data_IF_076292652813
#
_entry.id   IF_076292652813
#
_cell.length_a   1.000
_cell.length_b   1.000
_cell.length_c   1.000
_cell.angle_alpha   90.00
_cell.angle_beta   90.00
_cell.angle_gamma   90.00
#
_symmetry.space_group_name_H-M   'P 1'
#
loop_
_entity.id
_entity.type
_entity.pdbx_description
1 polymer ?
#
# COMPACT_ATOMS: atom_id res chain seq x y z
N UNK A 1 -8.61 1.48 2.79
CA UNK A 1 -7.57 2.40 3.45
C UNK A 1 -6.93 1.59 4.59
N UNK A 2 -5.43 2.10 4.45
CA UNK A 2 -4.87 2.25 5.77
C UNK A 2 -4.98 2.67 7.01
N UNK A 3 -5.55 1.76 7.72
CA UNK A 3 -7.05 1.88 8.28
C UNK A 3 -6.86 3.14 9.30
N UNK A 4 -5.76 4.56 9.73
CA UNK A 4 -6.04 5.51 10.26
C UNK A 4 -5.77 7.12 9.10
N UNK A 5 -5.43 6.98 7.70
CA UNK A 5 -4.83 7.78 6.89
C UNK A 5 -6.50 8.34 6.08
N UNK A 6 -6.32 9.67 6.30
CA UNK A 6 -7.32 10.48 5.10
C UNK A 6 -6.67 10.17 4.01
N UNK A 7 -7.80 11.28 3.17
CA UNK A 7 -6.74 11.08 1.67
C UNK A 7 -6.28 12.25 1.53
N UNK A 8 -5.64 13.47 2.36
CA UNK A 8 -4.85 14.22 2.30
C UNK A 8 -3.43 13.41 2.87
N UNK A 9 -3.78 12.72 4.28
CA UNK A 9 -2.37 11.85 4.28
C UNK A 9 -1.99 11.23 3.34
N UNK A 10 -2.48 10.21 3.03
CA UNK A 10 -2.23 9.64 1.23
C UNK A 10 -1.39 10.46 0.38
N UNK A 11 -1.81 11.73 0.05
CA UNK A 11 -1.24 12.64 -0.70
C UNK A 11 -0.19 13.45 -0.61
N UNK A 12 -0.24 13.49 1.04
CA UNK A 12 1.49 14.11 1.57
C UNK A 12 2.35 12.61 1.82
N UNK A 13 1.91 11.65 1.73
CA UNK A 13 3.15 10.22 1.59
C UNK A 13 3.45 10.25 0.37
N UNK A 14 2.73 10.34 -0.48
CA UNK A 14 3.11 10.29 -1.89
C UNK A 14 3.84 11.38 -2.12
N UNK A 15 3.70 12.72 -1.66
CA UNK A 15 4.34 13.55 -2.44
C UNK A 15 6.05 13.68 -1.25
N UNK A 16 5.84 12.77 -0.08
CA UNK A 16 6.95 12.29 0.70
C UNK A 16 7.72 11.43 -0.06
N UNK A 17 7.46 9.82 -0.86
CA UNK A 17 7.50 9.40 -1.51
C UNK A 17 8.39 9.32 -3.01
N UNK A 18 7.84 10.69 -3.25
CA UNK A 18 8.72 11.22 -4.64
C UNK A 18 9.26 12.25 -4.38
N UNK A 19 9.79 12.84 -3.26
CA UNK A 19 10.72 13.87 -2.62
C UNK A 19 11.80 12.92 -2.08
N UNK A 20 11.91 12.30 -1.26
CA UNK A 20 12.89 11.38 -0.33
C UNK A 20 13.74 10.47 -1.18
N UNK A 21 14.73 10.92 -1.39
CA UNK A 21 15.84 9.99 -2.80
C UNK A 21 16.18 9.14 -1.34
N UNK A 22 16.98 7.43 -1.98
CA UNK A 22 17.62 6.72 -0.59
C UNK A 22 18.36 7.11 0.55
N UNK A 23 19.33 7.89 0.15
CA UNK A 23 19.63 8.73 0.96
C UNK A 23 19.00 8.68 2.45
N UNK A 24 17.90 10.07 2.38
CA UNK A 24 16.95 10.85 3.37
C UNK A 24 15.98 9.85 3.50
N UNK A 25 15.72 8.78 3.05
CA UNK A 25 14.91 7.81 3.20
C UNK A 25 15.67 6.60 4.65
N UNK A 26 16.92 6.32 4.57
CA UNK A 26 17.71 5.48 5.22
C UNK A 26 17.84 6.50 6.67
N UNK A 27 18.34 7.57 6.19
CA UNK A 27 19.11 8.49 7.38
C UNK A 27 17.73 8.30 8.42
N UNK A 28 16.41 8.71 8.07
CA UNK A 28 14.86 8.75 8.31
C UNK A 28 14.75 7.76 9.25
N UNK A 29 14.49 6.85 8.69
CA UNK A 29 14.52 5.34 9.32
C UNK A 29 15.20 4.98 10.44
N UNK A 30 16.65 5.14 10.31
CA UNK A 30 17.86 5.20 11.32
C UNK A 30 17.48 6.38 12.22
N UNK A 31 16.91 7.15 12.35
CA UNK A 31 16.66 8.46 12.74
C UNK A 31 15.46 8.16 13.88
N UNK A 32 14.10 7.26 12.89
CA UNK A 32 13.18 7.06 13.42
C UNK A 32 13.60 5.42 14.76
N UNK A 33 14.59 5.02 14.82
CA UNK A 33 14.83 3.83 15.35
C UNK A 33 14.36 2.43 14.95
N UNK A 34 14.20 2.09 13.46
CA UNK A 34 13.31 1.23 12.90
C UNK A 34 12.04 1.59 13.07
N UNK A 35 11.66 2.57 13.52
CA UNK A 35 9.76 2.76 13.71
C UNK A 35 9.45 3.20 12.35
N UNK A 36 8.60 2.20 11.59
CA UNK A 36 8.37 3.09 10.38
C UNK A 36 7.01 3.97 10.71
N UNK A 37 6.00 3.80 11.80
CA UNK A 37 5.18 4.64 12.08
C UNK A 37 5.61 5.78 12.27
N UNK A 38 6.97 6.35 13.24
CA UNK A 38 7.03 7.34 13.72
C UNK A 38 8.06 8.48 12.48
N UNK A 39 8.93 7.13 11.42
CA UNK A 39 8.80 7.76 10.03
C UNK A 39 8.36 8.49 9.38
N UNK A 40 6.72 7.77 9.32
CA UNK A 40 5.51 8.27 8.56
C UNK A 40 5.48 8.98 8.87
N UNK A 41 5.06 9.29 9.95
CA UNK A 41 4.31 10.47 11.16
C UNK A 41 4.80 11.83 10.76
N UNK A 42 6.36 11.43 10.71
CA UNK A 42 7.29 12.95 10.41
C UNK A 42 7.17 12.94 9.05
N UNK A 43 7.44 12.24 7.98
CA UNK A 43 6.90 12.47 6.68
C UNK A 43 5.77 13.23 6.35
N UNK A 44 4.42 13.22 6.99
CA UNK A 44 3.07 13.31 6.96
C UNK A 44 3.26 14.84 7.29
N UNK A 45 3.51 14.87 8.73
CA UNK A 45 3.65 16.28 8.95
C UNK A 45 4.98 17.49 8.34
N UNK A 46 5.70 16.93 7.43
CA UNK A 46 6.51 17.84 6.57
C UNK A 46 5.68 18.08 5.30
N UNK A 47 5.25 17.00 4.75
CA UNK A 47 4.50 17.26 3.55
C UNK A 47 3.35 17.83 3.67
N UNK A 48 2.06 17.86 4.24
CA UNK A 48 1.21 18.14 4.82
C UNK A 48 1.55 19.77 4.39
N UNK A 49 0.09 20.00 3.88
CA UNK A 49 -0.07 22.19 3.68
C UNK A 49 -0.57 22.56 4.66
N UNK A 50 -0.53 23.90 5.27
CA UNK A 50 -1.75 24.40 5.51
C UNK A 50 -3.18 24.17 5.68
N UNK A 51 -3.84 23.84 4.10
CA UNK A 51 -4.73 23.65 4.13
C UNK A 51 -4.37 22.18 2.60
N UNK A 52 -5.69 21.61 2.33
CA UNK A 52 -5.89 20.40 1.76
C UNK A 52 -5.43 20.79 0.08
N UNK A 53 -5.64 21.87 0.01
CA UNK A 53 -5.56 22.52 -1.53
C UNK A 53 -4.06 22.81 -1.54
N UNK A 54 -2.79 23.16 -0.63
CA UNK A 54 -1.57 23.24 -0.56
C UNK A 54 -1.00 21.97 -0.80
N UNK A 55 -1.55 20.87 0.18
CA UNK A 55 -0.95 19.56 0.02
C UNK A 55 -1.23 18.73 -1.38
N UNK A 56 -2.11 19.02 -1.97
CA UNK A 56 -2.46 18.60 -3.48
C UNK A 56 -1.13 19.78 -4.35
N UNK A 57 -0.85 20.79 -4.38
CA UNK A 57 0.07 21.49 -5.14
C UNK A 57 1.13 21.08 -4.73
N UNK A 58 1.42 20.81 -3.47
CA UNK A 58 2.61 20.12 -3.28
C UNK A 58 3.07 18.54 -3.63
N UNK A 59 1.97 17.57 -4.01
CA UNK A 59 2.17 16.90 -4.93
C UNK A 59 2.31 16.94 -6.23
N UNK A 60 1.37 17.83 -6.86
CA UNK A 60 1.49 18.01 -8.32
C UNK A 60 2.80 18.66 -8.26
N UNK A 61 3.78 19.66 -7.95
CA UNK A 61 5.02 20.07 -8.13
C UNK A 61 6.05 18.76 -7.95
N UNK A 62 5.62 17.82 -7.50
CA UNK A 62 6.69 16.30 -7.58
C UNK A 62 6.34 15.42 -8.58
N UNK A 63 5.10 15.17 -9.65
CA UNK A 63 4.60 14.86 -9.99
C UNK A 63 6.00 14.06 -11.54
N UNK A 64 6.70 14.26 -11.78
CA UNK A 64 7.71 14.41 -12.75
C UNK A 64 9.09 14.16 -12.02
N UNK A 65 9.23 13.52 -11.05
CA UNK A 65 10.11 13.17 -9.87
C UNK A 65 10.72 11.77 -10.61
N UNK A 66 11.66 11.93 -10.74
CA UNK A 66 12.10 10.54 -11.15
C UNK A 66 12.93 9.76 -10.15
N UNK A 67 13.33 10.65 -8.94
CA UNK A 67 14.05 10.04 -7.92
C UNK A 67 12.97 8.90 -6.99
N UNK A 68 13.82 7.45 -6.90
CA UNK A 68 13.33 6.47 -5.77
C UNK A 68 14.28 6.10 -5.08
N UNK A 69 13.73 5.82 -3.58
CA UNK A 69 14.61 5.21 -2.55
C UNK A 69 15.57 3.85 -3.42
N UNK A 70 14.81 2.95 -4.04
CA UNK A 70 15.58 1.89 -4.99
C UNK A 70 15.26 2.02 -6.04
N UNK A 71 16.28 0.84 -6.91
CA UNK A 71 16.14 0.23 -8.13
C UNK A 71 14.96 -0.46 -8.45
N UNK A 72 14.20 -1.04 -7.85
CA UNK A 72 13.29 -2.10 -7.82
C UNK A 72 11.80 -1.33 -8.38
N UNK A 73 11.87 -1.14 -9.66
CA UNK A 73 10.87 -0.61 -9.92
C UNK A 73 8.93 -1.05 -9.80
N UNK A 74 8.92 -2.18 -9.25
CA UNK A 74 7.70 -2.94 -9.28
C UNK A 74 7.15 -2.85 -7.96
N UNK A 75 8.40 -2.36 -6.91
CA UNK A 75 7.94 -1.94 -5.66
C UNK A 75 7.45 -0.57 -5.47
N UNK A 76 7.85 0.51 -6.63
CA UNK A 76 7.24 1.96 -6.53
C UNK A 76 6.11 1.94 -7.33
N UNK A 77 6.26 0.97 -8.39
CA UNK A 77 4.88 1.00 -8.52
C UNK A 77 3.59 0.45 -7.88
N UNK A 78 3.91 -0.63 -6.89
CA UNK A 78 3.09 -0.88 -5.73
C UNK A 78 2.59 0.05 -4.98
N UNK A 79 3.61 1.03 -4.36
CA UNK A 79 3.39 2.26 -3.78
C UNK A 79 2.16 3.32 -4.31
N UNK A 80 2.48 3.58 -5.82
CA UNK A 80 1.18 4.40 -6.22
C UNK A 80 0.37 3.66 -6.67
N UNK A 81 0.00 2.16 -7.03
CA UNK A 81 -1.04 1.49 -7.24
C UNK A 81 -1.94 1.62 -6.31
N UNK A 82 -1.39 1.49 -4.76
CA UNK A 82 -2.14 0.82 -3.85
C UNK A 82 -2.13 2.12 -3.01
N UNK A 83 -1.62 3.00 -2.86
CA UNK A 83 -1.72 4.57 -2.46
C UNK A 83 -2.64 5.32 -3.56
N UNK A 84 -2.72 4.97 -4.84
CA UNK A 84 -3.70 5.92 -5.59
C UNK A 84 -5.04 4.93 -5.29
N UNK A 85 -5.18 3.78 -5.26
CA UNK A 85 -6.24 2.90 -4.80
C UNK A 85 -7.13 3.59 -3.64
N UNK A 86 -5.92 3.98 -2.26
CA UNK A 86 -6.59 4.50 -1.01
C UNK A 86 -7.22 6.32 -1.16
N UNK A 87 -6.61 6.32 -2.11
CA UNK A 87 -7.33 7.68 -2.46
C UNK A 87 -8.81 7.51 -3.74
N UNK A 88 -8.52 6.52 -4.26
CA UNK A 88 -9.72 6.97 -5.32
C UNK A 88 -11.16 6.07 -4.82
N UNK A 89 -10.78 4.90 -3.88
CA UNK A 89 -12.17 3.87 -3.32
C UNK A 89 -12.85 5.24 -2.93
N UNK A 90 -12.04 5.46 -1.77
CA UNK A 90 -13.21 6.56 -0.98
C UNK A 90 -13.79 7.80 -1.45
N UNK A 91 -13.47 8.17 -2.51
CA UNK A 91 -13.70 9.17 -3.16
C UNK A 91 -14.99 9.12 -4.22
N UNK A 92 -15.33 7.38 -4.61
CA UNK A 92 -15.95 6.88 -5.46
C UNK A 92 -15.20 7.02 -7.31
N UNK A 93 -13.52 7.34 -7.08
CA UNK A 93 -13.19 7.65 -8.84
C UNK A 93 -13.30 6.14 -9.10
N UNK A 94 -13.69 5.62 -10.20
CA UNK A 94 -13.18 4.67 -11.16
C UNK A 94 -12.17 5.04 -12.03
N UNK A 95 -10.58 4.46 -11.66
CA UNK A 95 -9.52 4.59 -12.23
C UNK A 95 -8.25 3.10 -12.27
N UNK A 96 -8.49 2.37 -12.86
CA UNK A 96 -7.92 1.19 -13.10
C UNK A 96 -6.55 1.30 -13.62
N UNK A 97 -5.34 0.56 -12.63
CA UNK A 97 -3.78 0.78 -13.33
C UNK A 97 -4.06 -0.10 -14.41
N UNK A 98 -3.07 -0.06 -15.43
CA UNK A 98 -3.25 -1.07 -16.31
C UNK A 98 -2.99 -2.68 -15.81
N UNK A 99 -3.49 -3.53 -16.83
CA UNK A 99 -3.01 -4.74 -16.33
C UNK A 99 -2.27 -5.31 -16.14
N UNK A 100 -0.96 -4.92 -16.94
CA UNK A 100 0.49 -5.20 -16.97
C UNK A 100 0.93 -4.56 -15.28
N UNK A 101 0.98 -3.30 -15.26
CA UNK A 101 1.38 -3.16 -13.75
C UNK A 101 0.60 -3.56 -12.88
N UNK A 102 -0.80 -3.96 -13.12
CA UNK A 102 -1.58 -5.00 -11.73
C UNK A 102 -0.60 -6.49 -11.49
N UNK A 103 -0.60 -6.99 -12.84
CA UNK A 103 0.53 -8.47 -13.04
C UNK A 103 1.42 -8.23 -12.39
N UNK A 104 2.71 -7.11 -12.82
CA UNK A 104 4.17 -6.72 -12.23
C UNK A 104 3.51 -6.81 -10.42
N UNK A 105 3.37 -5.66 -10.10
CA UNK A 105 3.12 -5.71 -9.03
C UNK A 105 2.22 -6.96 -8.09
N UNK A 106 1.63 -7.56 -8.35
CA UNK A 106 0.63 -8.80 -7.64
C UNK A 106 1.97 -9.67 -7.88
N UNK A 107 2.77 -10.32 -8.68
CA UNK A 107 3.97 -10.74 -9.40
C UNK A 107 5.04 -10.71 -7.83
N UNK A 108 5.42 -9.28 -7.90
CA UNK A 108 6.10 -9.24 -7.16
C UNK A 108 5.52 -9.09 -5.62
N UNK A 109 4.23 -9.13 -5.04
CA UNK A 109 4.16 -9.41 -3.62
C UNK A 109 3.37 -11.08 -3.48
N UNK A 110 3.27 -11.40 -4.07
CA UNK A 110 3.53 -12.78 -4.14
C UNK A 110 4.80 -13.70 -4.29
N UNK A 111 5.58 -13.37 -4.81
CA UNK A 111 7.36 -13.91 -4.66
C UNK A 111 7.52 -13.46 -3.31
N UNK A 112 7.77 -12.02 -2.73
CA UNK A 112 8.58 -11.71 -1.69
C UNK A 112 7.50 -10.46 -0.70
N UNK A 113 8.21 -10.47 0.86
CA UNK A 113 7.73 -9.45 1.55
C UNK A 113 8.56 -8.26 1.12
N UNK A 114 8.40 -7.03 1.33
CA UNK A 114 8.49 -5.57 1.51
C UNK A 114 8.47 -4.72 2.21
N UNK A 115 7.79 -3.94 1.51
CA UNK A 115 6.82 -2.83 2.60
C UNK A 115 6.28 -3.73 3.61
N UNK A 116 5.21 -4.92 3.02
CA UNK A 116 4.10 -4.97 3.49
C UNK A 116 4.03 -6.93 3.49
N UNK A 117 3.69 -7.26 4.30
CA UNK A 117 3.54 -8.89 4.67
C UNK A 117 2.95 -9.43 3.73
N UNK A 118 3.46 -9.29 2.50
CA UNK A 118 2.32 -9.35 1.43
C UNK A 118 2.57 -11.00 0.77
N UNK A 119 3.58 -11.69 0.91
CA UNK A 119 4.16 -12.81 0.63
C UNK A 119 3.25 -13.91 1.85
N UNK A 120 3.83 -13.52 3.16
CA UNK A 120 3.18 -14.21 4.19
C UNK A 120 1.32 -14.09 3.89
N UNK A 121 0.98 -13.36 3.36
CA UNK A 121 -0.28 -12.82 3.59
C UNK A 121 -1.39 -13.96 2.53
N UNK A 122 -0.49 -14.31 1.71
CA UNK A 122 -1.12 -15.22 0.76
C UNK A 122 -0.65 -16.90 0.74
N UNK A 123 0.62 -17.04 1.46
CA UNK A 123 0.94 -18.70 1.46
C UNK A 123 -0.06 -19.23 1.58
N UNK A 124 0.23 -20.37 0.85
CA UNK A 124 -0.98 -21.67 0.83
C UNK A 124 -2.18 -21.18 0.10
N UNK A 125 -2.48 -20.32 -0.57
CA UNK A 125 -3.56 -19.97 -1.54
C UNK A 125 -3.46 -20.29 -3.17
N UNK A 126 -4.33 -20.25 -3.59
CA UNK A 126 -4.24 -20.35 -5.18
C UNK A 126 -4.82 -18.90 -5.31
N UNK A 127 -3.91 -17.55 -5.97
CA UNK A 127 -4.65 -16.50 -6.71
C UNK A 127 -4.66 -16.34 -7.88
N UNK A 128 -6.08 -15.77 -8.61
CA UNK A 128 -6.08 -15.73 -9.76
C UNK A 128 -6.84 -14.63 -10.21
N UNK A 129 -6.57 -13.96 -11.11
CA UNK A 129 -7.16 -12.36 -12.11
C UNK A 129 -7.85 -13.18 -13.02
N UNK A 130 -9.06 -12.59 -13.09
CA UNK A 130 -10.60 -12.54 -14.08
C UNK A 130 -10.00 -11.67 -15.01
N UNK A 131 -9.54 -10.61 -15.12
CA UNK A 131 -8.91 -9.86 -15.96
C UNK A 131 -7.66 -9.86 -16.49
N UNK A 132 -7.01 -10.72 -16.21
CA UNK A 132 -5.53 -11.26 -17.12
C UNK A 132 -4.56 -12.21 -16.48
N UNK A 133 -3.23 -11.84 -16.59
CA UNK A 133 -2.80 -13.53 -16.60
C UNK A 133 -2.19 -13.56 -15.35
N UNK A 134 -2.23 -13.01 -14.40
CA UNK A 134 -2.21 -13.26 -13.25
C UNK A 134 -2.69 -14.19 -12.43
N UNK A 135 -1.35 -15.57 -12.08
CA UNK A 135 -1.44 -16.78 -11.27
C UNK A 135 -1.04 -17.23 -10.37
N UNK A 136 -1.06 -17.58 -9.09
CA UNK A 136 -0.08 -17.91 -8.20
C UNK A 136 -0.38 -18.85 -7.10
N UNK A 137 0.52 -19.51 -6.74
CA UNK A 137 0.59 -20.43 -5.52
C UNK A 137 -0.54 -21.64 -5.75
N UNK A 138 -0.27 -22.78 -5.15
CA UNK A 138 -1.49 -23.83 -4.80
C UNK A 138 -1.98 -24.09 -3.68
N UNK A 139 -3.40 -24.57 -3.64
CA UNK A 139 -4.49 -24.26 -2.04
C UNK A 139 -5.65 -23.67 -2.67
N UNK A 140 -6.54 -23.15 -1.63
CA UNK A 140 -7.72 -23.03 -1.89
C UNK A 140 -8.08 -21.74 -2.64
N UNK A 141 -8.82 -21.86 -3.32
CA UNK A 141 -8.92 -20.42 -4.96
C UNK A 141 -9.09 -19.23 -4.25
N UNK A 142 -8.54 -18.02 -4.84
CA UNK A 142 -8.65 -17.10 -4.17
C UNK A 142 -9.11 -16.41 -5.97
N UNK A 143 -9.95 -15.79 -6.35
CA UNK A 143 -10.39 -15.49 -7.73
C UNK A 143 -11.05 -14.00 -8.02
N UNK A 144 -10.53 -13.10 -8.59
CA UNK A 144 -11.28 -11.92 -8.92
C UNK A 144 -10.50 -10.86 -9.70
N UNK A 145 -10.90 -9.57 -9.76
CA UNK A 145 -10.30 -8.34 -10.37
C UNK A 145 -8.88 -8.51 -9.91
N UNK A 146 -7.99 -7.96 -11.13
CA UNK A 146 -6.29 -7.80 -10.43
C UNK A 146 -5.73 -7.11 -9.54
N UNK A 147 -6.79 -5.64 -9.79
CA UNK A 147 -6.57 -4.81 -8.57
C UNK A 147 -7.17 -4.89 -7.03
N UNK A 148 -8.02 -6.70 -7.03
CA UNK A 148 -8.67 -6.55 -5.92
C UNK A 148 -7.57 -7.80 -4.99
N UNK A 149 -7.16 -8.68 -5.75
CA UNK A 149 -6.11 -9.38 -5.76
C UNK A 149 -4.78 -8.39 -5.11
N UNK A 150 -4.35 -7.39 -5.90
CA UNK A 150 -3.52 -6.21 -5.45
C UNK A 150 -3.39 -6.07 -4.39
N UNK A 151 -4.71 -5.16 -3.97
CA UNK A 151 -4.64 -4.42 -2.91
C UNK A 151 -4.83 -5.36 -1.26
N UNK A 152 -5.61 -6.58 -1.79
CA UNK A 152 -6.10 -7.32 -0.70
C UNK A 152 -4.38 -8.17 -0.15
N UNK A 153 -3.57 -8.15 -1.18
CA UNK A 153 -2.57 -8.45 -0.59
C UNK A 153 -1.08 -7.77 -0.05
N UNK A 154 -1.71 -6.32 -0.41
CA UNK A 154 -1.48 -5.50 0.36
C UNK A 154 -2.36 -4.82 2.09
N UNK A 155 -2.54 -6.59 2.27
CA UNK A 155 -3.62 -6.07 3.45
C UNK A 155 -4.94 -5.01 3.80
N UNK A 156 -5.09 -5.02 2.34
CA UNK A 156 -6.67 -3.43 2.08
C UNK A 156 -7.97 -4.79 2.15
N UNK A 157 -8.26 -5.49 3.60
CA UNK A 157 -8.97 -6.11 3.41
C UNK A 157 -10.68 -6.16 3.01
N UNK A 158 -10.85 -4.78 2.80
CA UNK A 158 -12.27 -4.25 1.96
C UNK A 158 -12.31 -4.31 0.23
N UNK A 159 -11.03 -5.63 -0.27
CA UNK A 159 -10.62 -5.60 -1.11
C UNK A 159 -10.92 -7.09 -1.39
N UNK A 160 -11.18 -8.22 0.21
CA UNK A 160 -12.05 -8.75 -0.26
C UNK A 160 -13.75 -9.23 -0.54
N UNK A 161 -14.31 -7.79 -0.56
CA UNK A 161 -15.60 -8.22 -0.92
C UNK A 161 -16.00 -7.94 -2.66
N UNK A 162 -14.86 -7.55 -3.45
CA UNK A 162 -14.55 -7.98 -4.78
C UNK A 162 -13.59 -9.51 -5.18
N UNK A 163 -13.66 -10.38 -4.15
CA UNK A 163 -12.68 -11.84 -4.59
C UNK A 163 -14.16 -12.57 -4.34
N UNK A 164 -13.79 -14.10 -5.27
CA UNK A 164 -14.65 -15.25 -4.81
C UNK A 164 -13.33 -16.19 -4.67
N UNK A 165 -13.88 -17.27 -4.35
CA UNK A 165 -13.35 -18.30 -3.65
C UNK A 165 -13.31 -19.12 -2.69
N UNK A 166 -13.04 -20.61 -2.23
CA UNK A 166 -12.94 -20.83 -0.79
C UNK A 166 -11.26 -20.34 0.09
N UNK A 167 -10.63 -19.76 -0.36
CA UNK A 167 -9.40 -19.29 0.16
C UNK A 167 -9.67 -17.72 0.96
N UNK A 168 -10.61 -17.17 0.50
CA UNK A 168 -11.29 -15.54 0.78
C UNK A 168 -11.33 -15.02 2.10
N UNK A 169 -12.11 -16.09 2.68
CA UNK A 169 -12.56 -15.98 4.51
C UNK A 169 -10.82 -16.41 4.76
N UNK A 170 -10.05 -17.01 4.33
CA UNK A 170 -8.57 -16.76 5.07
C UNK A 170 -7.84 -15.77 4.77
N UNK A 171 -7.66 -14.80 3.42
CA UNK A 171 -7.37 -13.88 3.75
C UNK A 171 -7.80 -12.40 4.15
N UNK A 172 -8.93 -12.86 4.09
CA UNK A 172 -10.10 -11.36 4.88
C UNK A 172 -9.60 -11.63 5.89
N UNK A 173 -9.13 -12.66 6.84
CA UNK A 173 -8.61 -13.25 8.23
C UNK A 173 -7.17 -12.87 8.78
N UNK A 174 -6.17 -12.92 7.54
CA UNK A 174 -4.85 -12.27 7.62
C UNK A 174 -4.93 -10.99 7.34
N UNK A 175 -5.44 -10.62 6.11
CA UNK A 175 -5.72 -8.44 5.91
C UNK A 175 -5.93 -8.02 7.40
N UNK A 176 -6.83 -8.65 8.11
CA UNK A 176 -7.34 -7.80 9.55
C UNK A 176 -6.18 -7.77 10.50
N UNK A 177 -5.77 -9.03 10.44
CA UNK A 177 -4.69 -9.29 11.61
C UNK A 177 -3.19 -8.19 11.39
N UNK A 178 -3.09 -8.48 10.33
CA UNK A 178 -1.77 -7.69 9.46
C UNK A 178 -2.49 -5.87 9.85
N UNK A 179 -3.14 -5.48 9.42
CA UNK A 179 -3.76 -4.38 10.18
C UNK A 179 -3.75 -4.13 11.80
N UNK A 180 -4.20 -4.97 12.27
CA UNK A 180 -3.94 -4.81 13.74
C UNK A 180 -2.97 -4.79 14.52
N UNK A 181 -1.82 -5.39 13.77
CA UNK A 181 -0.25 -5.41 14.31
C UNK A 181 0.36 -4.30 14.04
N UNK A 182 -0.33 -3.72 13.01
CA UNK A 182 0.11 -2.00 12.55
C UNK A 182 -0.85 -0.91 13.59
N UNK A 183 -1.68 -1.85 14.25
CA UNK A 183 -2.14 -0.53 15.37
C UNK A 183 -1.59 -0.67 16.74
N UNK A 184 -0.95 -1.62 16.77
CA UNK A 184 -0.41 -1.90 18.40
C UNK A 184 0.92 -1.93 18.41
N UNK A 185 1.59 -1.00 17.57
CA UNK A 185 3.42 -1.14 17.51
C UNK A 185 3.49 0.22 18.46
N UNK A 186 4.60 0.51 19.28
CA UNK A 186 4.56 1.53 19.93
C UNK A 186 4.04 2.75 20.47
N UNK A 187 3.99 3.09 19.10
CA UNK A 187 3.86 4.73 18.74
C UNK A 187 2.11 5.27 18.43
N UNK A 188 1.41 4.36 19.13
CA UNK A 188 -0.03 4.55 18.64
C UNK A 188 -0.69 4.36 19.97
N UNK A 189 -0.31 5.01 20.84
CA UNK A 189 -1.18 5.41 21.87
C UNK A 189 -1.62 6.59 21.73
N UNK A 190 -2.87 6.43 22.19
CA UNK A 190 -3.91 7.95 21.84
C UNK A 190 -3.26 8.92 23.01
N UNK A 191 -3.14 10.00 22.90
CA UNK A 191 -2.85 11.50 23.99
C UNK A 191 -4.17 10.55 24.67
N UNK A 192 -3.19 10.65 26.23
CA UNK A 192 -3.40 10.60 27.49
C UNK A 192 -4.88 11.93 27.86
N UNK A 193 -6.23 12.05 27.37
CA UNK A 193 -7.00 13.07 28.14
C UNK A 193 -6.66 13.44 29.15
#
# INVERSE_FOLDING_TARGET
>A
MCGRWTVEDVVAHLTAAASTGTVRWITSIVGARFDADLHNARRLAEHRGATPAETLDRFRAVVTSTRAASGHTPAWLGEIVVHGQDVRRPLGIRRTPSIESLTAVATFYASRDFTVNSKKTVAGLRLEATDGPFAHGDGPLVRGPSVALTMAMAGRATYCDDLDGPGVPILRWRCANQQLAFRTSPGCAPPRS
#
